data_IF_964914226679
#
_entry.id   IF_964914226679
#
_cell.length_a   1.000
_cell.length_b   1.000
_cell.length_c   1.000
_cell.angle_alpha   90.00
_cell.angle_beta   90.00
_cell.angle_gamma   90.00
#
_symmetry.space_group_name_H-M   'P 1'
#
loop_
_entity.id
_entity.type
_entity.pdbx_description
1 polymer ?
#
# COMPACT_ATOMS: atom_id res chain seq x y z
N UNK A 1 13.85 11.95 18.67
CA UNK A 1 13.73 10.66 19.12
C UNK A 1 14.06 9.45 17.99
N UNK A 2 15.16 8.82 18.07
CA UNK A 2 15.87 7.60 17.16
C UNK A 2 14.46 6.81 16.85
N UNK A 3 14.21 6.19 15.54
CA UNK A 3 13.49 6.07 15.29
C UNK A 3 13.43 3.94 15.73
N UNK A 4 12.75 3.75 16.90
CA UNK A 4 13.03 2.06 17.31
C UNK A 4 12.37 0.93 16.14
N UNK A 5 12.63 0.75 15.50
CA UNK A 5 11.98 -0.12 14.09
C UNK A 5 12.86 -0.91 14.29
N UNK A 6 12.84 -2.23 14.69
CA UNK A 6 13.35 -3.48 14.18
C UNK A 6 12.50 -4.42 12.96
N UNK A 7 13.41 -4.65 12.23
CA UNK A 7 13.10 -5.05 10.69
C UNK A 7 13.77 -6.84 11.10
N UNK A 8 12.79 -8.08 10.72
CA UNK A 8 13.14 -9.08 11.09
C UNK A 8 12.63 -9.90 9.49
N UNK A 9 14.26 -10.53 9.11
CA UNK A 9 13.75 -10.88 7.44
C UNK A 9 13.95 -12.52 7.44
N UNK A 10 13.35 -13.59 6.82
CA UNK A 10 13.56 -15.05 6.93
C UNK A 10 11.81 -15.17 6.58
N UNK A 11 11.73 -16.79 6.72
CA UNK A 11 10.65 -17.39 6.59
C UNK A 11 9.82 -17.33 7.89
N UNK A 12 8.99 -16.08 8.04
CA UNK A 12 8.54 -16.42 9.55
C UNK A 12 7.33 -15.70 9.70
N UNK A 13 6.10 -16.11 10.51
CA UNK A 13 5.17 -15.39 10.68
C UNK A 13 4.64 -13.97 11.40
N UNK A 14 4.14 -12.85 10.71
CA UNK A 14 4.46 -11.91 11.86
C UNK A 14 3.47 -11.80 13.05
N UNK A 15 2.63 -12.48 13.41
CA UNK A 15 1.59 -12.52 14.42
C UNK A 15 2.52 -13.31 15.43
N UNK A 16 2.99 -14.05 14.79
CA UNK A 16 4.42 -15.15 16.07
C UNK A 16 5.29 -14.33 16.67
N UNK A 17 6.02 -12.93 15.44
CA UNK A 17 6.81 -11.83 15.47
C UNK A 17 6.66 -11.16 16.50
N UNK A 18 5.24 -10.24 16.18
CA UNK A 18 4.29 -9.48 17.32
C UNK A 18 4.77 -9.56 18.65
N UNK A 19 3.75 -11.34 18.85
CA UNK A 19 3.81 -11.89 19.82
C UNK A 19 4.53 -12.01 20.78
N UNK A 20 6.20 -12.38 20.45
CA UNK A 20 7.19 -12.70 20.84
C UNK A 20 7.83 -11.13 20.80
N UNK A 21 8.01 -9.71 20.35
CA UNK A 21 8.47 -8.76 20.56
C UNK A 21 7.55 -7.98 21.96
N UNK A 22 6.29 -8.20 21.88
CA UNK A 22 5.21 -8.03 22.79
C UNK A 22 5.69 -8.85 24.29
N UNK A 23 6.01 -10.23 24.62
CA UNK A 23 6.44 -11.15 25.36
C UNK A 23 7.74 -10.39 26.11
N UNK A 24 8.37 -9.51 25.15
CA UNK A 24 9.86 -8.50 26.10
C UNK A 24 9.14 -7.80 27.14
N UNK A 25 8.02 -7.41 27.38
CA UNK A 25 7.00 -6.09 28.47
C UNK A 25 6.94 -5.07 27.69
N UNK A 26 7.72 -4.91 26.27
CA UNK A 26 7.71 -3.25 25.62
C UNK A 26 6.57 -3.12 24.46
N UNK A 27 5.85 -1.99 24.53
CA UNK A 27 4.89 -1.97 23.70
C UNK A 27 5.32 -2.08 22.18
N UNK A 28 5.20 -3.17 21.43
CA UNK A 28 5.11 -3.53 20.08
C UNK A 28 4.09 -3.16 18.80
N UNK A 29 4.48 -2.72 17.68
CA UNK A 29 3.30 -2.51 17.44
C UNK A 29 3.66 -3.20 15.41
N UNK A 30 3.33 -3.43 14.58
CA UNK A 30 3.45 -3.91 13.45
C UNK A 30 3.60 -2.58 12.60
N UNK A 31 4.82 -2.23 12.05
CA UNK A 31 5.90 -1.06 11.56
C UNK A 31 4.22 -1.27 9.93
N UNK A 32 3.74 -0.01 9.74
CA UNK A 32 2.42 0.69 9.52
C UNK A 32 2.92 0.79 7.74
N UNK A 33 3.83 1.06 7.54
CA UNK A 33 4.73 1.80 5.98
C UNK A 33 5.34 0.17 5.95
N UNK A 34 5.19 0.60 4.10
CA UNK A 34 5.70 -0.48 3.11
C UNK A 34 6.71 0.32 2.29
N UNK A 35 7.77 -0.40 1.54
CA UNK A 35 8.15 0.37 0.48
C UNK A 35 7.46 0.39 -0.57
N UNK A 36 7.74 2.11 -1.02
CA UNK A 36 6.91 2.34 -2.32
C UNK A 36 6.39 1.39 -3.43
N UNK A 37 7.27 0.47 -4.12
CA UNK A 37 7.06 -0.04 -5.12
C UNK A 37 6.42 -1.67 -4.37
N UNK A 38 6.16 -1.53 -3.16
CA UNK A 38 5.17 -2.53 -2.96
C UNK A 38 3.87 -2.86 -2.98
N UNK A 39 3.47 -1.55 -3.29
CA UNK A 39 1.65 -1.00 -3.10
C UNK A 39 1.42 -0.99 -4.63
N UNK A 40 0.29 -1.32 -5.58
CA UNK A 40 -0.21 -0.85 -6.49
C UNK A 40 -0.23 0.35 -6.49
N UNK A 41 -0.79 0.95 -5.95
CA UNK A 41 -1.47 2.89 -6.32
C UNK A 41 -0.71 3.52 -5.06
N UNK A 42 0.46 3.41 -5.00
CA UNK A 42 1.39 4.40 -3.90
C UNK A 42 1.13 5.62 -3.90
N UNK A 43 0.07 6.83 -5.26
CA UNK A 43 0.02 7.94 -5.24
C UNK A 43 -1.61 8.02 -4.80
N UNK A 44 -2.20 7.23 -4.60
CA UNK A 44 -3.66 7.33 -3.90
C UNK A 44 -3.06 8.29 -2.81
N UNK A 45 -4.69 9.02 -2.48
CA UNK A 45 -4.56 10.05 -1.18
C UNK A 45 -4.83 8.64 0.10
N UNK A 46 -5.05 7.84 0.19
CA UNK A 46 -5.06 7.17 1.26
C UNK A 46 -3.89 6.13 1.39
N UNK A 47 -2.88 5.93 0.43
CA UNK A 47 -1.79 5.29 0.85
C UNK A 47 -1.04 6.40 1.07
N UNK A 48 -1.07 7.96 0.73
CA UNK A 48 0.39 8.46 1.09
C UNK A 48 -0.03 8.97 2.45
N UNK A 49 0.98 9.07 3.28
CA UNK A 49 0.90 9.53 4.63
C UNK A 49 2.14 10.73 4.65
N UNK A 50 2.46 11.82 5.27
CA UNK A 50 3.16 12.76 5.12
C UNK A 50 4.07 11.91 6.53
N UNK A 51 3.74 11.35 7.48
CA UNK A 51 4.97 11.16 8.39
C UNK A 51 5.10 9.78 8.15
N UNK A 52 5.32 9.38 6.77
CA UNK A 52 6.13 8.46 6.46
C UNK A 52 7.40 8.74 6.12
N UNK A 53 8.47 7.97 6.80
CA UNK A 53 9.85 8.05 5.75
C UNK A 53 9.87 8.02 4.27
N UNK A 54 10.82 8.83 3.50
CA UNK A 54 10.69 8.65 2.07
C UNK A 54 11.07 7.72 2.05
N UNK A 55 10.55 7.23 0.47
CA UNK A 55 10.20 5.78 -0.34
C UNK A 55 9.32 4.59 0.63
N UNK A 56 8.78 5.23 1.77
CA UNK A 56 7.77 4.33 2.50
C UNK A 56 6.07 5.33 2.09
N UNK A 57 5.50 4.14 2.26
CA UNK A 57 3.87 4.40 2.20
C UNK A 57 2.71 4.16 2.73
N UNK A 58 2.00 4.63 3.12
CA UNK A 58 1.08 3.59 4.01
C UNK A 58 0.43 2.13 3.69
N UNK A 59 0.63 1.12 4.55
CA UNK A 59 0.50 -0.23 4.03
C UNK A 59 -1.21 -0.14 3.83
N UNK A 60 -1.71 0.16 2.52
CA UNK A 60 -3.82 0.33 2.48
C UNK A 60 -3.83 -1.20 1.59
N UNK A 61 -4.96 -2.14 2.03
CA UNK A 61 -5.40 -3.08 1.43
C UNK A 61 -5.49 -3.12 0.24
N UNK A 62 -5.51 -3.54 -0.86
CA UNK A 62 -5.86 -3.63 -2.29
C UNK A 62 -6.99 -3.51 -2.82
N UNK A 63 -8.23 -3.79 -1.53
CA UNK A 63 -9.41 -3.40 -1.50
C UNK A 63 -9.60 -2.18 -1.41
N UNK A 64 -9.29 -1.39 -0.62
CA UNK A 64 -9.50 -0.14 -0.38
C UNK A 64 -9.32 0.68 -1.83
N UNK A 65 -8.48 0.24 -2.29
CA UNK A 65 -8.20 1.00 -3.86
C UNK A 65 -9.18 0.50 -4.99
N UNK A 66 -9.99 -0.26 -4.77
CA UNK A 66 -10.91 -0.64 -6.09
C UNK A 66 -10.88 0.47 -6.51
N UNK A 67 -11.61 1.47 -6.01
CA UNK A 67 -12.23 2.91 -6.56
C UNK A 67 -11.34 3.36 -7.77
N UNK A 68 -10.19 3.62 -7.21
CA UNK A 68 -9.25 4.04 -8.45
C UNK A 68 -8.78 3.15 -9.46
N UNK A 69 -8.65 1.65 -9.02
CA UNK A 69 -8.86 0.87 -10.31
C UNK A 69 -9.72 1.22 -11.28
N UNK A 70 -10.73 1.42 -10.80
CA UNK A 70 -12.26 1.22 -11.71
C UNK A 70 -12.19 2.54 -12.18
N UNK A 71 -11.45 3.53 -12.12
CA UNK A 71 -11.44 5.31 -12.57
C UNK A 71 -10.77 4.91 -13.60
N UNK A 72 -9.90 4.17 -12.99
CA UNK A 72 -8.33 4.27 -14.09
C UNK A 72 -8.38 3.44 -15.65
N UNK A 73 -9.39 1.96 -14.92
CA UNK A 73 -9.33 1.55 -16.24
C UNK A 73 -10.92 1.90 -16.79
N UNK A 74 -11.75 2.86 -16.51
CA UNK A 74 -12.66 3.73 -16.94
C UNK A 74 -11.50 4.50 -18.18
N UNK A 75 -10.50 5.65 -17.47
CA UNK A 75 -10.05 6.27 -18.36
C UNK A 75 -8.75 5.64 -19.66
N UNK A 76 -9.30 4.00 -19.47
CA UNK A 76 -7.94 3.57 -20.47
C UNK A 76 -9.40 2.74 -21.64
N UNK A 77 -10.55 2.84 -21.08
CA UNK A 77 -11.19 2.15 -21.99
C UNK A 77 -11.97 2.99 -22.92
N UNK A 78 -11.98 4.90 -22.53
CA UNK A 78 -12.50 5.40 -23.76
C UNK A 78 -11.85 5.94 -24.69
N UNK A 79 -10.24 5.77 -24.74
CA UNK A 79 -9.27 5.39 -25.65
C UNK A 79 -9.76 3.98 -26.26
N UNK A 80 -10.18 3.18 -26.33
CA UNK A 80 -9.98 2.02 -26.70
C UNK A 80 -10.72 1.28 -28.20
N UNK A 81 -10.24 1.45 -29.48
CA UNK A 81 -10.77 0.90 -30.44
C UNK A 81 -11.64 0.02 -30.63
N UNK A 82 -10.99 -1.10 -29.41
CA UNK A 82 -12.26 -2.60 -29.22
C UNK A 82 -13.38 -2.01 -28.66
N UNK A 83 -13.94 -0.94 -27.49
CA UNK A 83 -14.82 -0.49 -27.24
C UNK A 83 -15.68 0.13 -27.96
N UNK A 84 -16.67 -0.53 -28.36
CA UNK A 84 -17.85 0.20 -29.36
C UNK A 84 -18.78 0.81 -28.79
N UNK A 85 -18.55 1.09 -27.56
CA UNK A 85 -19.14 2.24 -26.77
C UNK A 85 -18.21 3.27 -26.27
N UNK A 86 -16.90 3.20 -26.71
CA UNK A 86 -15.84 4.35 -26.44
C UNK A 86 -16.41 5.47 -27.47
N UNK A 87 -16.75 6.54 -27.16
CA UNK A 87 -16.51 7.78 -28.17
C UNK A 87 -15.52 8.11 -28.91
N UNK A 88 -14.47 7.71 -30.37
CA UNK A 88 -13.82 8.48 -30.47
C UNK A 88 -13.45 10.14 -30.53
N UNK A 89 -12.84 10.27 -29.58
CA UNK A 89 -12.58 12.02 -29.54
C UNK A 89 -11.73 11.52 -31.42
N UNK A 90 -12.31 12.27 -32.39
CA UNK A 90 -11.94 13.19 -33.46
C UNK A 90 -11.84 14.36 -33.50
#
# INVERSE_FOLDING_TARGET
MKQQKATVTGYVDAKKVLKKAQSTGKKAEIWPYVPYNLVAHPYTAQAYDKKAPPGYVRNVETTATSMVHTQEEKYTTIFSDENPNACSIM
#
